data_IF_869085530373
#
_entry.id   IF_869085530373
#
_cell.length_a   1.000
_cell.length_b   1.000
_cell.length_c   1.000
_cell.angle_alpha   90.00
_cell.angle_beta   90.00
_cell.angle_gamma   90.00
#
_symmetry.space_group_name_H-M   'P 1'
#
loop_
_entity.id
_entity.type
_entity.pdbx_description
1 polymer ?
#
# COMPACT_ATOMS: atom_id res chain seq x y z
N UNK A 1 -14.99 -28.96 7.85
CA UNK A 1 -15.42 -27.60 7.88
C UNK A 1 -13.68 -26.95 7.39
N UNK A 2 -14.23 -26.09 6.76
CA UNK A 2 -12.69 -25.07 6.85
C UNK A 2 -13.19 -23.58 7.14
N UNK A 3 -13.85 -23.57 8.28
CA UNK A 3 -14.22 -22.00 9.36
C UNK A 3 -12.68 -21.46 9.25
N UNK A 4 -11.83 -22.35 9.59
CA UNK A 4 -10.25 -21.63 9.86
C UNK A 4 -9.74 -20.60 8.37
N UNK A 5 -10.32 -20.97 7.48
CA UNK A 5 -9.51 -20.08 6.09
C UNK A 5 -10.54 -18.81 6.19
N UNK A 6 -11.77 -18.78 6.02
CA UNK A 6 -13.00 -17.63 6.16
C UNK A 6 -12.23 -16.73 6.86
N UNK A 7 -11.93 -16.83 8.36
CA UNK A 7 -11.56 -15.76 9.18
C UNK A 7 -10.47 -14.84 8.89
N UNK A 8 -9.27 -15.56 8.63
CA UNK A 8 -8.29 -15.20 8.17
C UNK A 8 -7.97 -14.23 6.65
N UNK A 9 -9.12 -14.44 5.99
CA UNK A 9 -9.08 -13.84 4.76
C UNK A 9 -9.89 -12.73 5.07
N UNK A 10 -11.07 -12.59 6.20
CA UNK A 10 -11.50 -11.72 6.70
C UNK A 10 -10.61 -10.48 7.36
N UNK A 11 -10.08 -11.34 8.23
CA UNK A 11 -8.82 -10.47 9.25
C UNK A 11 -7.78 -10.19 8.33
N UNK A 12 -7.25 -10.31 6.82
CA UNK A 12 -6.19 -9.52 5.82
C UNK A 12 -6.91 -8.27 5.71
N UNK A 13 -8.31 -8.56 5.07
CA UNK A 13 -9.13 -7.44 4.16
C UNK A 13 -9.09 -6.51 5.44
N UNK A 14 -9.31 -6.65 6.45
CA UNK A 14 -9.65 -5.42 7.62
C UNK A 14 -8.68 -4.65 7.90
N UNK A 15 -7.25 -5.52 7.40
CA UNK A 15 -5.99 -4.87 8.02
C UNK A 15 -5.50 -4.38 7.17
N UNK A 16 -5.77 -4.44 5.53
CA UNK A 16 -5.47 -3.61 4.47
C UNK A 16 -6.41 -2.38 4.66
N UNK A 17 -7.84 -2.42 4.90
CA UNK A 17 -8.74 -1.01 4.95
C UNK A 17 -8.42 0.00 6.07
N UNK A 18 -7.85 -0.60 7.50
CA UNK A 18 -7.32 -0.24 8.16
C UNK A 18 -6.31 0.69 7.70
N UNK A 19 -5.11 0.05 7.34
CA UNK A 19 -4.07 0.50 6.61
C UNK A 19 -4.42 2.18 5.28
N UNK A 20 -5.41 1.28 4.55
CA UNK A 20 -5.99 2.02 3.30
C UNK A 20 -6.35 4.02 4.37
N UNK A 21 -7.13 3.84 5.51
CA UNK A 21 -8.04 4.91 6.36
C UNK A 21 -6.65 5.53 6.81
N UNK A 22 -5.15 5.06 7.27
CA UNK A 22 -4.65 5.41 8.00
C UNK A 22 -3.58 6.16 6.70
N UNK A 23 -3.08 5.83 5.67
CA UNK A 23 -2.92 6.36 4.38
C UNK A 23 -3.27 7.89 3.77
N UNK A 24 -5.03 7.71 3.61
CA UNK A 24 -5.64 8.85 3.31
C UNK A 24 -5.66 9.81 4.26
N UNK A 25 -5.79 9.35 5.41
CA UNK A 25 -5.44 10.17 7.09
C UNK A 25 -4.16 11.04 6.20
N UNK A 26 -3.19 10.79 6.32
CA UNK A 26 -1.62 10.65 5.97
C UNK A 26 -1.46 11.45 4.67
N UNK A 27 -2.68 11.81 3.90
CA UNK A 27 -2.53 12.25 2.62
C UNK A 27 -1.60 11.18 1.79
N UNK A 28 -0.74 10.29 1.73
CA UNK A 28 -0.19 9.95 1.42
C UNK A 28 -0.26 9.66 -0.29
N UNK A 29 -1.38 9.61 -0.61
CA UNK A 29 -1.60 9.64 -1.60
C UNK A 29 -1.68 7.98 -2.66
N UNK A 30 -1.43 6.76 -1.63
CA UNK A 30 -1.68 5.74 -2.32
C UNK A 30 -2.91 4.86 -2.43
N UNK A 31 -3.05 4.73 -4.02
CA UNK A 31 -3.99 3.75 -4.12
C UNK A 31 -3.88 2.40 -3.75
N UNK A 32 -5.60 1.93 -3.42
CA UNK A 32 -5.19 0.69 -2.75
C UNK A 32 -4.65 -0.67 -3.11
N UNK A 33 -3.94 -0.41 -4.31
CA UNK A 33 -3.28 -1.51 -5.02
C UNK A 33 -2.13 -1.39 -4.98
N UNK A 34 -1.41 -0.12 -4.95
CA UNK A 34 -0.05 0.68 -4.74
C UNK A 34 0.11 0.17 -2.97
N UNK A 35 -0.72 0.71 -2.30
CA UNK A 35 -0.56 -0.07 -0.84
C UNK A 35 -0.17 -1.23 -1.02
N UNK A 36 -0.86 -1.86 -1.45
CA UNK A 36 -1.04 -3.79 -1.33
C UNK A 36 0.42 -4.20 -1.86
N UNK A 37 0.84 -3.42 -2.95
CA UNK A 37 2.35 -4.02 -3.41
C UNK A 37 2.83 -3.25 -2.64
N UNK A 38 3.21 -2.16 -1.76
CA UNK A 38 3.73 -1.56 -0.59
C UNK A 38 3.94 -2.37 0.32
N UNK A 39 3.06 -3.43 1.13
CA UNK A 39 2.67 -4.09 2.26
C UNK A 39 3.79 -5.27 1.79
N UNK A 40 3.38 -6.17 0.64
CA UNK A 40 3.89 -7.06 -0.07
C UNK A 40 5.26 -7.11 -0.06
N UNK A 41 5.86 -5.86 -0.85
CA UNK A 41 7.55 -5.50 -0.35
C UNK A 41 7.92 -5.46 1.08
N UNK A 42 7.21 -4.91 1.82
CA UNK A 42 8.11 -4.49 3.40
C UNK A 42 8.10 -6.47 3.79
N UNK A 43 7.04 -7.22 3.55
CA UNK A 43 6.69 -8.53 3.42
C UNK A 43 8.10 -9.53 3.35
N UNK A 44 9.19 -8.76 1.97
CA UNK A 44 10.18 -9.22 1.34
C UNK A 44 11.08 -9.10 2.09
N UNK A 45 11.11 -8.10 2.78
CA UNK A 45 12.09 -7.70 3.96
C UNK A 45 12.64 -6.26 2.83
N UNK A 46 12.04 -5.18 2.30
CA UNK A 46 12.61 -3.92 1.10
C UNK A 46 12.76 -2.98 2.69
N UNK A 47 13.38 -2.23 2.36
CA UNK A 47 13.33 -1.14 3.91
C UNK A 47 12.04 -0.35 3.04
N UNK A 48 11.20 0.36 4.07
CA UNK A 48 9.90 1.27 3.85
C UNK A 48 10.22 2.26 3.42
N UNK A 49 11.54 3.13 4.75
CA UNK A 49 11.93 4.30 4.09
C UNK A 49 12.57 4.44 2.71
N UNK A 50 13.12 3.25 2.09
CA UNK A 50 13.78 3.28 0.56
C UNK A 50 12.68 3.24 -0.31
N UNK A 51 11.56 2.76 -0.02
CA UNK A 51 10.16 2.38 -1.12
C UNK A 51 9.51 3.57 -0.99
N UNK A 52 9.72 4.09 0.13
CA UNK A 52 9.12 5.96 0.07
C UNK A 52 9.47 7.08 -1.08
N UNK A 53 10.69 6.99 -0.78
CA UNK A 53 11.90 7.71 -1.74
C UNK A 53 11.24 7.22 -2.96
N UNK A 54 11.45 5.67 -3.45
CA UNK A 54 11.51 5.47 -4.66
C UNK A 54 9.99 6.14 -4.87
N UNK A 55 8.99 5.78 -4.30
CA UNK A 55 7.42 5.72 -4.70
C UNK A 55 7.08 7.63 -5.37
N UNK A 56 7.93 8.59 -3.66
CA UNK A 56 8.32 9.82 -4.16
C UNK A 56 8.44 10.33 -5.56
N UNK A 57 9.52 9.59 -5.91
CA UNK A 57 10.64 10.20 -7.06
C UNK A 57 9.33 9.88 -8.13
N UNK A 58 8.84 8.52 -8.10
CA UNK A 58 8.21 7.86 -9.22
C UNK A 58 6.64 9.07 -9.49
N UNK A 59 6.02 9.23 -8.62
CA UNK A 59 4.98 9.89 -8.53
C UNK A 59 5.38 11.52 -9.10
N UNK A 60 6.58 11.82 -8.83
CA UNK A 60 7.25 13.16 -9.20
C UNK A 60 7.32 13.55 -10.62
N UNK A 61 7.93 12.17 -11.06
CA UNK A 61 8.25 11.99 -12.65
C UNK A 61 6.65 11.85 -13.42
N UNK A 62 6.29 10.66 -12.95
CA UNK A 62 4.72 11.05 -13.57
C UNK A 62 4.12 12.30 -13.12
N UNK A 63 3.83 13.23 -12.49
CA UNK A 63 3.33 14.43 -12.74
C UNK A 63 4.07 15.57 -13.71
N UNK A 64 5.38 14.89 -14.33
CA UNK A 64 6.24 15.63 -14.98
C UNK A 64 5.44 15.22 -16.62
N UNK A 65 5.24 13.66 -16.70
CA UNK A 65 4.55 13.52 -17.75
C UNK A 65 3.60 13.03 -18.12
N UNK A 66 2.60 13.89 -17.25
CA UNK A 66 1.23 13.81 -17.59
C UNK A 66 1.03 15.71 -17.19
N UNK A 67 1.14 15.99 -18.71
CA UNK A 67 0.52 17.42 -18.41
C UNK A 67 -0.64 17.57 -17.80
N UNK A 68 -1.15 18.23 -16.71
CA UNK A 68 -2.40 18.73 -16.27
C UNK A 68 -3.51 18.92 -17.27
#
# INVERSE_FOLDING_TARGET
>A
MPEGISNKLDEAKQTLNILQEISDLLNTGLTPETLNICVRLCEYGVNPEALALVLKEINRELAVIKPR
#
